data_IF_154796190504
#
_entry.id   IF_154796190504
#
_cell.length_a   1.000
_cell.length_b   1.000
_cell.length_c   1.000
_cell.angle_alpha   90.00
_cell.angle_beta   90.00
_cell.angle_gamma   90.00
#
_symmetry.space_group_name_H-M   'P 1'
#
loop_
_entity.id
_entity.type
_entity.pdbx_description
1 polymer ?
#
# COMPACT_ATOMS: atom_id res chain seq x y z
N UNK A 1 19.08 -3.32 -29.16
CA UNK A 1 18.26 -4.33 -29.93
C UNK A 1 16.58 -4.07 -29.88
N UNK A 2 15.70 -4.35 -30.61
CA UNK A 2 13.98 -3.97 -30.30
C UNK A 2 13.73 -5.67 -29.78
N UNK A 3 13.62 -5.58 -28.62
CA UNK A 3 12.83 -6.87 -28.10
C UNK A 3 10.98 -6.71 -28.19
N UNK A 4 10.38 -7.46 -29.01
CA UNK A 4 9.01 -7.87 -28.53
C UNK A 4 8.87 -8.15 -27.12
N UNK A 5 8.13 -8.19 -26.26
CA UNK A 5 7.81 -9.01 -25.13
C UNK A 5 6.89 -9.09 -24.79
N UNK A 6 6.14 -10.14 -25.02
CA UNK A 6 4.90 -10.76 -25.27
C UNK A 6 4.26 -11.25 -23.25
N UNK A 7 3.38 -10.03 -22.87
CA UNK A 7 2.99 -10.22 -21.54
C UNK A 7 1.88 -10.60 -21.42
N UNK A 8 1.70 -12.07 -21.45
CA UNK A 8 0.19 -12.54 -20.88
C UNK A 8 -0.11 -12.36 -19.21
N UNK A 9 -0.91 -11.79 -19.32
CA UNK A 9 -1.68 -11.17 -18.20
C UNK A 9 -2.02 -13.04 -17.20
N UNK A 10 -1.10 -13.46 -16.46
CA UNK A 10 -1.68 -14.23 -15.84
C UNK A 10 -3.12 -14.52 -14.89
N UNK A 11 -4.00 -14.86 -15.03
CA UNK A 11 -5.38 -14.58 -14.41
C UNK A 11 -4.96 -15.00 -12.77
N UNK A 12 -4.04 -14.66 -12.07
CA UNK A 12 -3.91 -15.39 -10.56
C UNK A 12 -3.92 -14.17 -9.60
N UNK A 13 -5.29 -14.34 -8.81
CA UNK A 13 -5.46 -13.24 -7.97
C UNK A 13 -5.15 -13.33 -6.38
N UNK A 14 -4.31 -12.55 -6.33
CA UNK A 14 -3.95 -13.00 -4.51
C UNK A 14 -4.83 -12.01 -3.58
N UNK A 15 -5.72 -12.64 -3.07
CA UNK A 15 -6.66 -11.93 -2.15
C UNK A 15 -6.07 -12.71 -0.75
N UNK A 16 -6.43 -11.41 0.51
CA UNK A 16 -6.41 -11.86 1.85
C UNK A 16 -7.97 -12.01 2.15
N UNK A 17 -8.13 -13.04 3.25
CA UNK A 17 -9.23 -13.39 3.91
C UNK A 17 -9.29 -12.98 5.27
N UNK A 18 -10.72 -13.04 5.88
CA UNK A 18 -9.97 -12.57 7.45
C UNK A 18 -11.16 -13.92 8.24
N UNK A 19 -10.49 -14.60 9.14
CA UNK A 19 -11.23 -15.81 9.80
C UNK A 19 -12.15 -15.06 11.14
N UNK A 20 -13.05 -14.82 10.00
CA UNK A 20 -14.30 -14.58 10.95
C UNK A 20 -15.32 -15.68 12.17
N UNK A 21 -14.93 -16.25 12.68
CA UNK A 21 -14.36 -17.00 13.65
C UNK A 21 -13.98 -16.71 14.95
N UNK A 22 -12.61 -15.74 14.87
CA UNK A 22 -11.62 -15.11 15.97
C UNK A 22 -12.89 -13.33 16.39
N UNK A 23 -12.64 -13.30 17.80
CA UNK A 23 -13.85 -12.43 18.45
C UNK A 23 -13.51 -11.16 18.15
N UNK A 24 -12.02 -11.13 17.79
CA UNK A 24 -11.33 -9.48 17.10
C UNK A 24 -11.89 -8.52 16.02
N UNK A 25 -11.67 -9.88 15.01
CA UNK A 25 -12.12 -9.82 13.48
C UNK A 25 -13.21 -9.83 13.17
N UNK A 26 -13.98 -10.87 13.74
CA UNK A 26 -15.65 -11.09 13.54
C UNK A 26 -15.81 -11.84 14.97
N UNK A 27 -16.63 -12.89 14.94
CA UNK A 27 -16.73 -14.02 16.15
C UNK A 27 -18.23 -12.27 17.18
N UNK A 28 -17.96 -12.85 18.27
CA UNK A 28 -18.57 -11.58 19.09
C UNK A 28 -18.86 -10.40 18.65
N UNK A 29 -17.70 -9.54 18.27
CA UNK A 29 -17.66 -8.17 17.69
C UNK A 29 -18.58 -7.99 16.50
N UNK A 30 -18.50 -9.55 15.31
CA UNK A 30 -19.49 -9.38 14.41
C UNK A 30 -20.96 -8.64 14.64
N UNK A 31 -21.58 -9.12 15.64
CA UNK A 31 -23.02 -8.64 16.37
C UNK A 31 -23.08 -7.53 17.30
N UNK A 32 -22.18 -6.82 17.42
CA UNK A 32 -21.37 -5.81 18.61
C UNK A 32 -21.46 -4.66 17.81
N UNK A 33 -22.68 -3.86 17.23
CA UNK A 33 -22.77 -2.70 16.27
C UNK A 33 -21.83 -1.20 17.32
N UNK A 34 -21.35 -0.42 16.12
CA UNK A 34 -20.69 0.76 16.99
C UNK A 34 -21.72 1.89 17.18
N UNK A 35 -20.88 2.45 18.14
CA UNK A 35 -22.03 3.47 18.98
C UNK A 35 -21.43 4.92 18.05
N UNK A 36 -21.01 5.16 17.21
CA UNK A 36 -20.17 6.09 16.51
C UNK A 36 -21.63 6.82 15.30
N UNK A 37 -21.68 8.02 16.06
CA UNK A 37 -22.64 9.04 14.94
C UNK A 37 -22.35 8.26 13.49
N UNK A 38 -23.48 8.27 12.43
CA UNK A 38 -23.17 7.96 11.16
C UNK A 38 -22.70 6.44 10.90
N UNK A 39 -22.35 6.32 11.60
CA UNK A 39 -21.49 4.66 11.45
C UNK A 39 -22.29 3.66 12.44
N UNK A 40 -23.80 3.57 12.92
CA UNK A 40 -24.53 2.93 13.21
C UNK A 40 -24.61 1.35 12.81
N UNK A 41 -24.88 1.52 11.62
CA UNK A 41 -24.77 -0.02 10.58
C UNK A 41 -23.49 -0.62 10.22
N UNK A 42 -22.13 -0.23 11.36
CA UNK A 42 -20.83 -1.20 10.81
C UNK A 42 -21.03 -1.69 12.63
N UNK A 43 -20.37 -2.90 12.22
CA UNK A 43 -20.28 -3.93 13.78
C UNK A 43 -18.61 -3.91 14.16
N UNK A 44 -18.21 -3.86 15.22
CA UNK A 44 -16.69 -3.35 15.88
C UNK A 44 -16.00 -4.92 15.03
N UNK A 45 -16.25 -5.59 14.51
CA UNK A 45 -15.73 -6.74 13.69
C UNK A 45 -15.26 -6.32 12.61
N UNK A 46 -16.79 -5.33 11.64
CA UNK A 46 -16.10 -5.01 10.60
C UNK A 46 -15.27 -3.76 10.37
N UNK A 47 -15.69 -2.57 11.50
CA UNK A 47 -14.34 -2.03 11.22
C UNK A 47 -13.29 -2.56 11.60
N UNK A 48 -12.94 -3.38 12.68
CA UNK A 48 -11.25 -3.87 12.75
C UNK A 48 -10.65 -4.03 11.36
N UNK A 49 -11.92 -5.01 10.20
CA UNK A 49 -11.48 -5.48 8.93
C UNK A 49 -11.12 -4.23 8.10
N UNK A 50 -12.35 -3.28 7.99
CA UNK A 50 -11.81 -2.13 7.03
C UNK A 50 -10.63 -1.45 7.88
N UNK A 51 -9.80 -1.42 8.99
CA UNK A 51 -9.10 -0.86 9.70
C UNK A 51 -7.71 -1.45 8.27
N UNK A 52 -7.63 -2.75 9.05
CA UNK A 52 -6.72 -3.63 8.40
C UNK A 52 -6.60 -3.19 6.87
N UNK A 53 -7.50 -3.00 6.00
CA UNK A 53 -7.36 -3.04 4.97
C UNK A 53 -7.03 -1.61 4.38
N UNK A 54 -7.15 -0.51 4.83
CA UNK A 54 -6.52 0.69 4.65
C UNK A 54 -5.40 0.93 5.04
N UNK A 55 -4.38 -0.27 6.19
CA UNK A 55 -3.47 -0.33 6.44
C UNK A 55 -2.68 -0.99 5.54
N UNK A 56 -2.64 -1.22 4.42
CA UNK A 56 -2.55 -2.41 3.35
C UNK A 56 -1.59 -1.75 2.00
N UNK A 57 -0.50 -0.89 2.45
CA UNK A 57 -0.10 -0.52 1.15
C UNK A 57 0.58 -1.22 0.36
N UNK A 58 -0.76 -1.17 -0.46
CA UNK A 58 -0.86 -2.67 -2.04
C UNK A 58 0.54 -1.96 -3.30
N UNK A 59 0.21 -0.33 -3.09
CA UNK A 59 1.10 0.05 -4.39
C UNK A 59 2.15 0.07 -4.27
N UNK A 60 2.84 -0.18 -3.02
CA UNK A 60 4.39 -0.23 -2.53
C UNK A 60 4.75 -2.04 -2.36
N UNK A 61 3.79 -2.76 -2.14
CA UNK A 61 3.53 -3.98 -2.08
C UNK A 61 4.23 -4.69 -3.30
N UNK A 62 3.26 -3.92 -4.43
CA UNK A 62 3.33 -4.32 -5.88
C UNK A 62 4.43 -3.62 -6.68
N UNK A 63 4.84 -2.58 -5.87
CA UNK A 63 5.93 -1.71 -6.72
C UNK A 63 7.35 -2.84 -6.10
N UNK A 64 7.69 -2.92 -5.11
CA UNK A 64 8.84 -3.58 -4.32
C UNK A 64 8.92 -5.24 -4.75
N UNK A 65 7.45 -6.04 -4.60
CA UNK A 65 7.57 -7.48 -4.77
C UNK A 65 7.70 -7.41 -6.35
N UNK A 66 6.48 -7.06 -6.89
CA UNK A 66 6.17 -7.30 -8.22
C UNK A 66 7.02 -6.48 -9.59
N UNK A 67 7.65 -5.61 -8.78
CA UNK A 67 8.44 -4.87 -10.07
C UNK A 67 7.20 -3.53 -10.12
N UNK A 68 6.29 -3.09 -10.13
CA UNK A 68 5.04 -2.40 -10.32
C UNK A 68 4.19 -2.79 -11.47
N UNK A 69 4.23 -4.66 -11.78
CA UNK A 69 3.92 -4.78 -13.36
C UNK A 69 2.35 -5.53 -12.81
N UNK A 70 2.10 -5.83 -11.59
CA UNK A 70 0.26 -6.02 -11.27
C UNK A 70 -0.65 -4.98 -11.46
N UNK A 71 -2.12 -5.40 -11.54
CA UNK A 71 -2.87 -4.67 -11.24
C UNK A 71 -3.25 -4.52 -9.76
N UNK A 72 -3.35 -4.01 -9.46
CA UNK A 72 -3.97 -3.54 -7.76
C UNK A 72 -5.54 -3.46 -8.12
N UNK A 73 -5.99 -5.01 -7.87
CA UNK A 73 -7.19 -5.59 -7.98
C UNK A 73 -8.30 -4.95 -6.61
N UNK A 74 -8.88 -4.54 -6.90
CA UNK A 74 -10.72 -4.09 -5.59
C UNK A 74 -11.92 -5.11 -5.44
N UNK A 75 -11.77 -5.42 -6.55
CA UNK A 75 -12.74 -6.98 -6.78
C UNK A 75 -11.68 -8.23 -6.59
N UNK A 76 -12.99 -9.45 -6.19
CA UNK A 76 -12.44 -10.35 -6.27
C UNK A 76 -12.74 -11.10 -8.39
N UNK A 77 -13.67 -10.23 -8.69
CA UNK A 77 -13.72 -10.47 -10.10
C UNK A 77 -12.74 -9.61 -10.81
N UNK A 78 -12.42 -10.00 -12.15
CA UNK A 78 -10.93 -9.92 -12.91
C UNK A 78 -11.34 -8.37 -13.35
N UNK A 79 -11.03 -7.38 -13.69
CA UNK A 79 -11.35 -6.32 -15.13
C UNK A 79 -11.60 -6.94 -16.43
N UNK A 80 -10.99 -7.68 -16.73
CA UNK A 80 -11.33 -8.40 -18.18
C UNK A 80 -12.56 -9.24 -18.19
N UNK A 81 -13.05 -10.00 -16.82
CA UNK A 81 -14.32 -9.86 -17.37
C UNK A 81 -15.40 -9.31 -16.65
N UNK A 82 -15.78 -8.43 -17.96
CA UNK A 82 -16.63 -7.19 -18.69
C UNK A 82 -18.01 -7.62 -18.17
N UNK A 83 -18.34 -8.88 -18.28
CA UNK A 83 -19.86 -9.67 -17.45
C UNK A 83 -20.50 -9.69 -16.44
N UNK A 84 -19.22 -10.06 -15.20
CA UNK A 84 -19.48 -10.13 -14.09
C UNK A 84 -18.61 -8.88 -13.16
N UNK A 85 -17.71 -8.16 -13.66
CA UNK A 85 -16.78 -6.77 -12.97
C UNK A 85 -17.61 -5.76 -13.05
N UNK A 86 -17.53 -5.12 -11.71
CA UNK A 86 -18.04 -3.94 -11.25
C UNK A 86 -17.23 -3.21 -10.51
N UNK A 87 -16.99 -2.14 -11.00
CA UNK A 87 -16.40 -0.77 -10.45
C UNK A 87 -16.70 -0.18 -9.24
N UNK A 88 -17.77 0.09 -9.49
CA UNK A 88 -18.88 1.02 -8.74
C UNK A 88 -18.93 0.42 -6.95
N UNK A 89 -17.78 -0.41 -6.38
CA UNK A 89 -17.67 -0.50 -5.43
C UNK A 89 -17.23 0.09 -4.32
N UNK A 90 -16.90 -0.16 -3.11
CA UNK A 90 -16.20 0.53 -1.87
C UNK A 90 -14.72 0.20 -2.07
N UNK A 91 -13.71 1.15 -2.12
CA UNK A 91 -12.29 0.81 -2.51
C UNK A 91 -11.64 1.01 -1.28
N UNK A 92 -10.63 0.56 -0.94
CA UNK A 92 -9.67 0.54 0.52
C UNK A 92 -8.42 1.12 -0.31
N UNK A 93 -8.04 2.59 -0.13
CA UNK A 93 -7.00 2.85 -0.66
C UNK A 93 -6.17 2.75 0.63
N UNK A 94 -4.49 2.78 0.39
CA UNK A 94 -3.82 2.73 1.56
C UNK A 94 -3.65 4.25 2.41
N UNK A 95 -4.19 4.33 3.52
CA UNK A 95 -4.52 5.41 4.63
C UNK A 95 -4.78 4.81 5.82
N UNK A 96 -3.12 5.47 6.74
CA UNK A 96 -3.26 5.05 7.51
C UNK A 96 -4.11 5.78 9.35
N UNK A 97 -4.51 7.27 8.23
CA UNK A 97 -5.30 8.33 9.29
C UNK A 97 -7.04 7.24 8.94
N UNK A 98 -7.21 6.80 8.22
CA UNK A 98 -8.44 6.14 7.92
C UNK A 98 -8.44 4.64 8.74
N UNK A 99 -7.44 3.91 8.86
CA UNK A 99 -7.13 2.75 9.12
C UNK A 99 -7.25 2.83 10.88
N UNK A 100 -6.13 3.90 11.66
CA UNK A 100 -6.22 4.45 12.76
C UNK A 100 -7.89 5.11 13.36
N UNK A 101 -8.41 5.42 12.68
CA UNK A 101 -9.89 5.81 12.67
C UNK A 101 -10.88 5.15 12.81
N UNK A 102 -11.01 4.07 12.24
CA UNK A 102 -11.91 2.67 11.81
C UNK A 102 -11.71 1.98 13.14
N UNK A 103 -10.21 1.66 13.31
CA UNK A 103 -9.82 1.00 14.49
C UNK A 103 -10.30 1.93 16.26
N UNK A 104 -10.09 3.17 16.00
CA UNK A 104 -10.68 3.89 17.13
C UNK A 104 -12.09 3.32 17.48
N UNK A 105 -13.18 3.62 16.52
CA UNK A 105 -13.96 3.35 16.60
C UNK A 105 -14.92 1.96 16.99
N UNK A 106 -13.78 0.77 16.53
CA UNK A 106 -14.22 -0.47 17.66
C UNK A 106 -13.40 -0.60 18.54
N UNK A 107 -12.99 0.71 19.07
CA UNK A 107 -12.67 0.65 20.42
C UNK A 107 -11.05 0.25 20.65
N UNK A 108 -10.21 0.13 20.30
CA UNK A 108 -9.03 0.16 20.19
C UNK A 108 -8.39 1.24 19.92
N UNK A 109 -7.28 1.49 21.27
CA UNK A 109 -6.11 2.89 20.89
C UNK A 109 -5.67 3.18 19.54
N UNK A 110 -5.89 4.02 18.98
CA UNK A 110 -5.59 4.84 17.71
C UNK A 110 -3.56 4.33 17.87
N UNK A 111 -3.35 3.50 16.88
CA UNK A 111 -1.73 3.48 17.26
C UNK A 111 -0.89 4.90 17.28
N UNK A 112 -0.18 5.56 17.44
CA UNK A 112 0.66 6.40 17.32
C UNK A 112 1.51 6.40 16.40
N UNK A 113 0.92 6.87 15.07
CA UNK A 113 1.85 7.48 13.48
C UNK A 113 2.91 8.43 14.39
N UNK A 114 4.04 8.51 13.66
CA UNK A 114 4.75 9.65 13.58
C UNK A 114 4.39 10.86 12.87
N UNK A 115 4.05 11.70 13.06
CA UNK A 115 3.39 12.56 12.10
C UNK A 115 4.51 13.35 11.32
N UNK A 116 3.84 13.33 10.00
CA UNK A 116 5.21 13.76 8.50
C UNK A 116 5.43 14.86 9.36
N UNK A 117 5.30 15.71 10.42
CA UNK A 117 5.96 17.01 11.04
C UNK A 117 7.26 16.72 11.80
N UNK A 118 6.99 15.70 12.65
CA UNK A 118 8.01 14.87 13.14
C UNK A 118 8.89 13.93 12.70
N UNK A 119 8.90 13.74 11.37
CA UNK A 119 9.86 13.20 10.52
C UNK A 119 10.65 13.87 10.13
N UNK A 120 11.99 14.29 11.22
CA UNK A 120 12.89 15.39 10.32
C UNK A 120 13.82 14.41 9.18
N UNK A 121 13.42 15.30 8.05
CA UNK A 121 14.63 15.13 7.01
C UNK A 121 15.75 14.90 7.18
N UNK A 122 16.78 14.39 7.94
CA UNK A 122 17.94 13.86 8.32
C UNK A 122 17.97 12.86 7.23
N UNK A 123 18.44 12.67 6.10
CA UNK A 123 19.19 12.52 5.47
C UNK A 123 19.49 13.15 4.19
N UNK A 124 20.08 13.83 4.20
CA UNK A 124 20.85 14.29 3.01
C UNK A 124 22.45 13.77 2.62
N UNK A 125 22.19 11.72 2.71
CA UNK A 125 22.96 10.89 2.70
C UNK A 125 23.48 10.48 1.65
N UNK A 126 22.61 10.16 0.12
CA UNK A 126 22.77 9.41 -0.71
C UNK A 126 23.25 10.57 -2.25
N UNK A 127 22.59 11.77 -2.03
CA UNK A 127 23.28 12.90 -3.53
C UNK A 127 24.41 13.07 -3.77
N UNK A 128 25.25 13.32 -2.27
CA UNK A 128 26.86 14.13 -2.33
C UNK A 128 27.87 12.84 -2.80
N UNK A 129 27.31 11.07 -2.69
CA UNK A 129 28.41 10.58 -2.90
C UNK A 129 28.44 10.17 -4.84
N UNK A 130 27.37 10.71 -5.47
CA UNK A 130 26.99 10.46 -6.43
C UNK A 130 27.37 11.37 -7.44
N UNK A 131 27.17 12.28 -6.88
CA UNK A 131 28.17 13.96 -7.54
C UNK A 131 29.60 13.90 -7.43
N UNK A 132 30.05 13.88 -6.16
CA UNK A 132 31.44 13.26 -5.69
C UNK A 132 32.00 12.65 -6.82
N UNK A 133 31.24 11.25 -7.25
CA UNK A 133 32.34 10.22 -8.24
C UNK A 133 32.13 10.52 -9.41
N UNK A 134 30.53 11.27 -9.82
CA UNK A 134 30.50 12.15 -11.37
C UNK A 134 31.72 13.02 -11.36
N UNK A 135 32.25 13.72 -10.50
CA UNK A 135 33.22 14.71 -10.32
C UNK A 135 34.28 14.21 -10.68
N UNK A 136 35.02 13.28 -10.08
CA UNK A 136 36.11 12.36 -9.96
C UNK A 136 36.47 11.86 -11.48
N UNK A 137 35.20 11.09 -11.58
CA UNK A 137 35.32 10.73 -13.27
C UNK A 137 35.96 11.74 -14.50
N UNK A 138 34.89 12.95 -14.06
CA UNK A 138 34.79 14.10 -15.21
C UNK A 138 36.75 14.52 -14.75
N UNK A 139 37.01 14.97 -14.12
CA UNK A 139 38.24 15.60 -13.54
C UNK A 139 39.61 14.22 -14.42
N UNK A 140 39.40 13.10 -13.58
CA UNK A 140 40.52 11.96 -14.75
C UNK A 140 40.72 11.76 -15.74
N UNK A 141 39.11 11.89 -17.11
CA UNK A 141 39.09 11.69 -17.97
C UNK A 141 39.82 13.21 -18.76
N UNK A 142 39.65 14.26 -17.91
CA UNK A 142 40.21 15.53 -18.35
C UNK A 142 41.74 15.66 -18.44
N UNK A 143 42.04 14.80 -17.35
CA UNK A 143 43.97 14.63 -17.16
C UNK A 143 44.21 13.57 -17.86
N UNK A 144 43.49 12.85 -18.39
CA UNK A 144 44.13 11.85 -18.95
C UNK A 144 44.22 12.38 -20.59
N UNK A 145 43.32 13.34 -21.14
CA UNK A 145 43.17 13.88 -22.32
C UNK A 145 44.34 14.76 -22.90
N UNK A 146 45.10 15.25 -21.43
CA UNK A 146 45.82 16.38 -21.65
C UNK A 146 47.45 15.93 -21.52
N UNK A 147 47.33 14.62 -21.43
CA UNK A 147 48.49 13.62 -21.29
C UNK A 147 49.14 13.45 -22.59
N UNK A 148 47.89 13.42 -23.64
CA UNK A 148 48.20 12.61 -25.26
C UNK A 148 48.33 13.80 -25.81
#
# INVERSE_FOLDING_TARGET
PRFTVYNFPDGNLLFMFFNLRRPFIGGENNDIFLDMPGYENYTKGVAVRKAICYAINRPEINQIIYYGECAISHSIVYPTNTFYYYDNIVKYPYDMNASATWLGYAGYPAPEFPRDSDIIEDTPMLWSSIFASLGLIVILNYKRKKKE
#
